data_IF_815800823056
#
_entry.id   IF_815800823056
#
_cell.length_a   1.000
_cell.length_b   1.000
_cell.length_c   1.000
_cell.angle_alpha   90.00
_cell.angle_beta   90.00
_cell.angle_gamma   90.00
#
_symmetry.space_group_name_H-M   'P 1'
#
loop_
_entity.id
_entity.type
_entity.pdbx_description
1 polymer ?
#
# COMPACT_ATOMS: atom_id res chain seq x y z
N UNK A 1 -3.59 -17.20 4.26
CA UNK A 1 -3.89 -16.43 2.64
C UNK A 1 -2.13 -15.97 2.95
N UNK A 2 -1.96 -15.72 1.54
CA UNK A 2 -0.57 -15.02 1.20
C UNK A 2 -0.57 -13.98 1.32
N UNK A 3 -0.54 -12.95 1.76
CA UNK A 3 -0.44 -11.86 1.22
C UNK A 3 1.28 -11.07 2.02
N UNK A 4 1.46 -9.59 1.30
CA UNK A 4 2.72 -8.88 1.62
C UNK A 4 2.17 -7.63 2.13
N UNK A 5 3.07 -6.91 2.74
CA UNK A 5 2.69 -5.85 3.30
C UNK A 5 4.18 -4.25 3.00
N UNK A 6 3.90 -4.12 1.86
CA UNK A 6 5.29 -3.24 1.29
C UNK A 6 4.85 -1.55 1.51
N UNK A 7 5.63 -0.90 1.52
CA UNK A 7 5.80 0.62 2.15
C UNK A 7 6.84 1.24 1.30
N UNK A 8 6.34 2.61 1.01
CA UNK A 8 7.19 4.02 0.65
C UNK A 8 6.56 4.83 0.98
N UNK A 9 7.99 5.26 1.72
CA UNK A 9 7.68 6.80 2.78
C UNK A 9 9.13 7.44 2.73
N UNK A 10 9.47 8.89 2.49
CA UNK A 10 10.94 9.46 2.43
C UNK A 10 11.59 9.79 3.75
N UNK A 11 10.25 9.27 4.46
CA UNK A 11 10.65 9.80 6.57
C UNK A 11 10.13 8.46 7.30
N UNK A 12 10.05 7.45 6.82
CA UNK A 12 9.46 6.49 7.65
C UNK A 12 8.02 6.51 7.97
N UNK A 13 7.16 7.50 7.77
CA UNK A 13 5.97 7.47 8.17
C UNK A 13 5.36 6.66 7.81
N UNK A 14 5.51 5.70 6.80
CA UNK A 14 4.38 4.63 6.62
C UNK A 14 4.33 2.97 7.20
N UNK A 15 5.39 3.19 7.85
CA UNK A 15 6.30 2.01 8.39
C UNK A 15 5.64 1.52 9.93
N UNK A 16 5.13 2.24 10.05
CA UNK A 16 4.64 1.46 11.77
C UNK A 16 3.22 1.04 11.12
N UNK A 17 2.61 1.48 10.07
CA UNK A 17 1.19 0.97 9.90
C UNK A 17 1.39 -0.17 9.01
N UNK A 18 2.36 -0.15 8.38
CA UNK A 18 3.13 -1.46 7.29
C UNK A 18 3.54 -2.65 8.46
N UNK A 19 4.15 -2.42 9.19
CA UNK A 19 4.54 -3.03 10.38
C UNK A 19 3.56 -4.06 11.20
N UNK A 20 2.55 -3.09 11.37
CA UNK A 20 1.09 -3.79 12.13
C UNK A 20 0.44 -4.34 10.90
N UNK A 21 0.41 -4.23 9.85
CA UNK A 21 -0.29 -5.00 8.96
C UNK A 21 0.05 -6.38 8.57
N UNK A 22 1.65 -6.74 9.07
CA UNK A 22 2.73 -7.50 8.62
C UNK A 22 2.79 -8.59 9.62
N UNK A 23 2.64 -7.83 11.23
CA UNK A 23 2.21 -8.60 12.35
C UNK A 23 0.63 -8.91 11.75
N UNK A 24 -0.14 -8.78 12.02
CA UNK A 24 -1.51 -9.08 11.75
C UNK A 24 -1.36 -10.21 11.00
N UNK A 25 -1.47 -9.95 9.87
CA UNK A 25 -1.61 -10.70 8.66
C UNK A 25 -0.19 -12.11 8.60
N UNK A 26 0.68 -11.97 9.64
CA UNK A 26 1.53 -13.22 9.54
C UNK A 26 2.75 -12.96 8.18
N UNK A 27 2.77 -11.66 7.42
CA UNK A 27 3.71 -11.39 6.51
C UNK A 27 4.55 -10.88 6.71
N UNK A 28 5.14 -10.53 5.28
CA UNK A 28 6.45 -9.93 5.02
C UNK A 28 6.17 -8.49 5.19
N UNK A 29 6.67 -7.35 6.03
CA UNK A 29 6.93 -6.05 5.77
C UNK A 29 8.20 -5.73 5.46
N UNK A 30 8.42 -4.96 4.47
CA UNK A 30 9.38 -4.38 3.52
C UNK A 30 8.95 -3.08 3.14
N UNK A 31 10.25 -2.07 2.99
CA UNK A 31 10.11 -1.14 2.25
C UNK A 31 10.19 -1.26 0.50
N UNK A 32 10.11 -0.45 0.07
CA UNK A 32 9.72 -0.55 -1.71
C UNK A 32 10.94 -0.51 -1.94
N UNK A 33 12.26 -0.90 -2.14
CA UNK A 33 13.46 -0.90 -3.19
C UNK A 33 13.16 -1.75 -4.36
N UNK A 34 14.25 -1.62 -5.61
CA UNK A 34 13.95 -1.88 -7.02
C UNK A 34 13.63 -3.05 -7.30
N UNK A 35 13.78 -3.99 -6.57
CA UNK A 35 13.46 -5.79 -6.67
C UNK A 35 13.07 -6.56 -5.77
N UNK A 36 11.67 -6.67 -5.27
CA UNK A 36 10.97 -7.18 -4.10
C UNK A 36 10.00 -8.58 -5.05
N UNK A 37 10.82 -9.52 -4.50
CA UNK A 37 10.13 -10.66 -5.28
C UNK A 37 8.64 -11.38 -4.40
N UNK A 38 7.66 -10.65 -5.23
CA UNK A 38 6.38 -11.16 -4.92
C UNK A 38 6.20 -12.35 -5.75
N UNK A 39 5.25 -13.47 -5.24
CA UNK A 39 5.51 -14.94 -5.89
C UNK A 39 3.99 -15.49 -5.47
N UNK A 40 2.98 -15.09 -6.41
CA UNK A 40 1.84 -15.81 -5.50
C UNK A 40 1.00 -15.20 -4.57
N UNK A 41 1.51 -13.98 -4.24
CA UNK A 41 1.00 -13.19 -2.98
C UNK A 41 -0.98 -13.33 -3.72
N UNK A 42 -1.79 -13.32 -2.64
CA UNK A 42 -3.53 -13.15 -3.01
C UNK A 42 -3.48 -11.66 -3.13
N UNK A 43 -3.00 -10.87 -2.32
CA UNK A 43 -3.15 -10.07 -1.78
C UNK A 43 -1.46 -8.86 -1.84
N UNK A 44 -0.95 -7.85 -2.34
CA UNK A 44 -0.34 -7.09 -2.08
C UNK A 44 -0.77 -5.69 -1.41
N UNK A 45 -0.34 -5.18 -0.11
CA UNK A 45 -0.79 -3.92 0.22
C UNK A 45 0.24 -2.70 0.63
N UNK A 46 -0.06 -1.94 -0.59
CA UNK A 46 1.33 -1.00 -0.45
C UNK A 46 1.07 0.32 0.43
N UNK A 47 1.09 0.62 1.29
CA UNK A 47 1.46 1.65 2.02
C UNK A 47 2.79 2.99 1.11
N UNK A 48 1.90 4.08 1.12
CA UNK A 48 2.75 5.33 0.51
C UNK A 48 2.61 7.02 1.08
N UNK A 49 3.16 7.26 1.68
CA UNK A 49 3.45 8.68 1.75
C UNK A 49 3.69 9.49 0.44
N UNK A 50 2.98 9.86 -0.33
CA UNK A 50 3.41 11.36 -1.23
C UNK A 50 1.92 12.57 -0.93
N UNK A 51 2.46 13.18 -1.98
CA UNK A 51 1.47 14.46 -2.04
C UNK A 51 1.61 14.56 -3.22
N UNK A 52 0.66 14.32 -4.12
CA UNK A 52 0.82 14.71 -5.61
C UNK A 52 0.90 13.30 -6.73
N UNK A 53 2.60 13.51 -6.62
CA UNK A 53 2.67 12.65 -7.74
C UNK A 53 3.23 10.57 -7.41
N UNK A 54 2.77 9.84 -7.62
CA UNK A 54 3.23 8.53 -7.15
C UNK A 54 4.45 8.32 -7.29
N UNK A 55 4.92 8.00 -6.04
CA UNK A 55 6.94 7.78 -6.26
C UNK A 55 7.54 6.53 -7.27
N UNK A 56 8.52 7.45 -8.07
CA UNK A 56 8.91 6.38 -9.24
C UNK A 56 9.28 4.94 -8.71
N UNK A 57 10.06 4.48 -7.50
CA UNK A 57 10.17 3.21 -6.97
C UNK A 57 8.36 2.25 -6.91
N UNK A 58 7.66 3.04 -6.58
CA UNK A 58 6.42 2.93 -6.28
C UNK A 58 5.85 2.15 -7.71
N UNK A 59 5.89 3.02 -8.74
CA UNK A 59 5.41 3.01 -10.05
C UNK A 59 6.21 1.62 -10.62
N UNK A 60 7.63 1.97 -10.55
CA UNK A 60 8.36 0.90 -11.20
C UNK A 60 7.74 -0.58 -10.59
N UNK A 61 7.79 -0.57 -9.59
CA UNK A 61 7.43 -1.69 -8.41
C UNK A 61 6.05 -2.33 -9.51
N UNK A 62 5.19 -1.77 -8.93
CA UNK A 62 3.82 -2.05 -9.85
C UNK A 62 4.07 -2.47 -11.33
N UNK A 63 5.01 -2.04 -12.02
CA UNK A 63 4.49 -2.31 -13.30
C UNK A 63 5.00 -3.61 -13.92
N UNK A 64 6.25 -4.06 -13.01
CA UNK A 64 6.61 -5.75 -12.80
C UNK A 64 5.64 -5.99 -12.37
N UNK A 65 4.73 -5.95 -11.92
CA UNK A 65 3.76 -7.13 -10.78
C UNK A 65 2.46 -7.19 -12.48
N UNK A 66 2.44 -9.03 -12.23
CA UNK A 66 1.66 -9.41 -12.81
C UNK A 66 0.43 -10.74 -12.28
N UNK A 67 -0.15 -11.84 -12.59
CA UNK A 67 -0.57 -12.37 -12.04
C UNK A 67 0.15 -13.57 -11.45
N UNK A 68 1.42 -13.98 -11.91
CA UNK A 68 2.36 -15.19 -11.33
C UNK A 68 2.69 -14.59 -9.87
N UNK A 69 2.93 -12.86 -9.85
CA UNK A 69 3.55 -12.57 -8.91
C UNK A 69 2.53 -12.31 -7.74
N UNK A 70 1.18 -11.28 -8.45
CA UNK A 70 0.37 -11.18 -7.37
C UNK A 70 -1.43 -11.00 -7.92
N UNK A 71 -2.02 -11.10 -7.46
CA UNK A 71 -3.54 -11.41 -8.49
C UNK A 71 -4.02 -9.83 -7.74
N UNK A 72 -3.82 -9.24 -6.83
CA UNK A 72 -4.32 -8.10 -6.14
C UNK A 72 -3.60 -7.21 -5.44
N UNK A 73 -3.86 -5.70 -5.38
CA UNK A 73 -2.76 -4.57 -5.13
C UNK A 73 -3.67 -3.75 -4.37
N UNK A 74 -3.40 -3.13 -3.03
CA UNK A 74 -4.47 -2.55 -2.15
C UNK A 74 -3.41 -1.55 -1.70
N UNK A 75 -4.02 -0.24 -2.11
CA UNK A 75 -3.16 1.02 -1.40
C UNK A 75 -3.72 1.52 -0.44
N UNK A 76 -2.85 2.27 0.52
CA UNK A 76 -3.31 3.09 1.58
C UNK A 76 -2.05 4.23 1.86
N UNK A 77 -3.05 5.79 1.42
CA UNK A 77 -2.20 6.62 0.88
C UNK A 77 -2.16 7.65 2.65
N UNK A 78 -0.84 8.20 2.75
CA UNK A 78 -0.34 9.31 3.79
C UNK A 78 -0.50 10.66 2.78
N UNK A 79 -1.34 11.21 2.97
CA UNK A 79 -1.36 13.10 2.79
C UNK A 79 -1.41 12.45 0.95
N UNK A 80 -2.01 11.36 0.67
CA UNK A 80 -2.53 11.30 -0.78
C UNK A 80 -3.49 11.40 -0.87
N UNK A 81 -4.05 10.81 -2.83
CA UNK A 81 -5.54 11.09 -2.90
C UNK A 81 -5.85 9.62 -3.87
N UNK A 82 -6.56 8.91 -3.76
CA UNK A 82 -6.86 7.67 -4.88
C UNK A 82 -6.86 8.25 -6.27
N UNK A 83 -7.44 9.53 -6.44
CA UNK A 83 -7.49 10.05 -7.71
C UNK A 83 -6.16 10.01 -8.46
N UNK A 84 -5.05 10.42 -7.78
CA UNK A 84 -3.78 10.06 -8.10
C UNK A 84 -3.19 8.43 -8.47
N UNK A 85 -3.71 7.18 -7.99
CA UNK A 85 -3.31 6.66 -8.45
C UNK A 85 -4.07 6.04 -9.64
N UNK A 86 -4.89 7.10 -10.81
CA UNK A 86 -5.60 6.77 -11.61
C UNK A 86 -4.77 5.81 -13.16
N UNK A 87 -3.75 6.32 -13.05
CA UNK A 87 -2.91 5.77 -14.20
C UNK A 87 -2.22 4.53 -13.72
N UNK A 88 -1.76 4.34 -12.99
CA UNK A 88 -1.25 3.28 -12.21
C UNK A 88 -1.89 2.13 -11.91
N UNK A 89 -3.65 2.47 -11.91
CA UNK A 89 -4.47 1.09 -11.74
C UNK A 89 -4.69 0.57 -13.43
N UNK A 90 -4.80 1.72 -14.53
CA UNK A 90 -5.11 1.37 -15.65
C UNK A 90 -3.32 0.35 -16.43
N UNK A 91 -2.55 0.53 -15.64
CA UNK A 91 -0.89 0.14 -15.86
C UNK A 91 -1.59 -1.53 -14.88
N UNK A 92 -1.79 -1.64 -14.13
CA UNK A 92 -2.18 -2.79 -13.29
C UNK A 92 -2.63 -3.51 -13.82
N UNK A 93 -4.14 -2.93 -13.92
CA UNK A 93 -5.06 -4.23 -14.98
C UNK A 93 -4.63 -4.29 -16.31
N UNK A 94 -4.09 -3.65 -16.62
CA UNK A 94 -3.36 -4.20 -18.11
C UNK A 94 -2.33 -5.27 -18.18
N UNK A 95 -1.52 -5.27 -16.96
CA UNK A 95 -0.91 -6.51 -16.34
C UNK A 95 -1.62 -7.68 -16.32
N UNK A 96 -3.15 -7.82 -15.65
CA UNK A 96 -3.61 -8.50 -15.31
C UNK A 96 -3.87 -8.61 -13.88
N UNK A 97 -3.40 -7.43 -12.99
CA UNK A 97 -3.34 -7.69 -11.60
C UNK A 97 -4.41 -6.53 -11.20
N UNK A 98 -5.36 -6.94 -10.53
CA UNK A 98 -6.53 -6.14 -10.00
C UNK A 98 -6.06 -4.95 -9.38
N UNK A 99 -6.07 -3.79 -8.76
CA UNK A 99 -6.09 -2.91 -7.84
C UNK A 99 -7.41 -2.97 -7.29
N UNK A 100 -7.24 -2.71 -5.97
CA UNK A 100 -8.35 -2.99 -5.05
C UNK A 100 -9.08 -1.02 -5.60
N UNK A 101 -10.45 -0.58 -5.85
CA UNK A 101 -10.91 0.62 -5.66
C UNK A 101 -11.09 1.11 -5.00
N UNK A 102 -10.94 0.28 -3.14
CA UNK A 102 -11.16 1.44 -2.04
C UNK A 102 -9.58 1.43 -1.02
N UNK A 103 -9.07 2.83 -1.52
CA UNK A 103 -7.89 3.08 -1.27
C UNK A 103 -8.36 3.85 0.05
N UNK A 104 -7.23 3.15 1.17
CA UNK A 104 -7.70 4.10 2.13
C UNK A 104 -6.92 5.49 2.41
N UNK A 105 -7.38 6.46 2.33
CA UNK A 105 -6.66 7.94 2.68
C UNK A 105 -6.39 8.36 3.71
N UNK A 106 -5.47 8.56 4.34
CA UNK A 106 -5.08 9.00 5.79
C UNK A 106 -4.47 10.03 5.45
N UNK A 107 -4.94 11.67 6.23
CA UNK A 107 -4.23 12.52 6.41
C UNK A 107 -3.04 12.82 8.11
N UNK A 108 -1.92 13.07 7.66
CA UNK A 108 -0.89 13.24 8.72
C UNK A 108 -0.24 14.30 8.86
N UNK A 109 -0.87 15.33 9.82
CA UNK A 109 -0.62 16.74 9.87
C UNK A 109 0.55 16.85 10.27
N UNK A 110 1.11 17.67 9.50
CA UNK A 110 2.81 18.16 9.95
C UNK A 110 2.76 19.92 10.15
N UNK A 111 3.70 20.09 11.70
CA UNK A 111 4.02 21.75 11.28
C UNK A 111 4.96 21.73 11.26
N UNK A 112 5.65 22.89 11.38
CA UNK A 112 6.85 23.38 11.12
C UNK A 112 7.60 23.19 12.06
N UNK A 113 7.74 22.59 13.51
CA UNK A 113 8.36 22.46 14.78
C UNK A 113 7.76 20.74 14.79
N UNK A 114 7.29 20.45 14.38
CA UNK A 114 6.89 19.06 14.82
C UNK A 114 6.31 17.62 13.04
N UNK A 115 7.56 16.86 12.85
CA UNK A 115 7.28 16.14 11.84
C UNK A 115 5.60 14.79 12.43
N UNK A 116 5.08 14.93 11.57
CA UNK A 116 3.54 14.34 11.67
C UNK A 116 3.72 12.94 11.34
N UNK A 117 3.23 12.23 12.62
CA UNK A 117 3.47 10.68 12.82
C UNK A 117 1.59 10.07 12.53
N UNK A 118 2.05 8.96 12.41
CA UNK A 118 0.95 8.15 12.32
C UNK A 118 0.72 8.20 13.82
N UNK A 119 -0.64 8.26 13.94
CA UNK A 119 -1.63 7.70 15.37
C UNK A 119 -2.06 6.42 15.15
N UNK A 120 -1.94 5.78 16.65
CA UNK A 120 -2.70 4.27 16.70
C UNK A 120 -4.18 4.54 16.13
N UNK A 121 -4.79 5.38 16.35
CA UNK A 121 -6.15 5.24 15.36
C UNK A 121 -5.86 5.15 13.94
N UNK A 122 -4.81 6.01 13.49
CA UNK A 122 -4.47 5.71 11.74
C UNK A 122 -4.30 3.97 11.51
N UNK A 123 -3.53 3.40 12.22
CA UNK A 123 -3.09 2.40 12.17
C UNK A 123 -4.30 1.26 12.49
N UNK A 124 -5.39 1.56 13.60
CA UNK A 124 -6.56 0.97 14.12
C UNK A 124 -7.36 0.99 12.32
N UNK A 125 -7.92 2.19 12.30
CA UNK A 125 -7.99 2.24 11.01
C UNK A 125 -8.12 1.47 9.60
N UNK A 126 -6.47 1.42 9.51
CA UNK A 126 -6.21 0.52 8.55
C UNK A 126 -6.15 -0.67 8.70
N UNK A 127 -5.80 -1.27 10.06
CA UNK A 127 -6.10 -2.75 10.38
C UNK A 127 -7.62 -3.35 10.04
N UNK A 128 -8.23 -2.39 10.20
CA UNK A 128 -10.04 -2.42 9.96
C UNK A 128 -10.26 -2.51 8.40
N UNK A 129 -9.76 -1.51 7.95
CA UNK A 129 -9.82 -1.58 6.37
C UNK A 129 -9.15 -2.72 5.74
N UNK A 130 -8.76 -3.48 5.89
CA UNK A 130 -7.47 -4.20 5.41
C UNK A 130 -8.52 -5.92 5.53
N UNK A 131 -8.79 -5.88 6.87
CA UNK A 131 -9.96 -6.75 7.12
C UNK A 131 -11.02 -6.69 6.38
N UNK A 132 -11.56 -6.11 6.16
CA UNK A 132 -13.08 -5.96 5.29
C UNK A 132 -13.07 -6.51 3.95
N UNK A 133 -11.37 -5.58 3.59
CA UNK A 133 -11.11 -5.70 2.30
C UNK A 133 -10.61 -6.98 1.88
N UNK A 134 -10.00 -8.14 2.85
CA UNK A 134 -9.53 -9.75 2.76
C UNK A 134 -11.19 -10.49 2.56
N UNK A 135 -11.90 -9.90 3.20
CA UNK A 135 -13.24 -10.50 3.51
C UNK A 135 -14.19 -10.35 2.24
N UNK A 136 -14.19 -9.07 1.78
CA UNK A 136 -15.53 -8.84 0.38
C UNK A 136 -14.35 -8.43 -0.98
N UNK A 137 -12.99 -8.01 -1.12
CA UNK A 137 -12.81 -7.23 -2.17
C UNK A 137 -11.45 -7.83 -2.89
N UNK A 138 -11.24 -8.83 -2.65
CA UNK A 138 -9.93 -9.77 -2.92
C UNK A 138 -10.67 -10.93 -4.22
N UNK A 139 -10.28 -10.66 -5.43
CA UNK A 139 -10.21 -12.00 -6.41
C UNK A 139 -9.40 -13.25 -6.06
#
# INVERSE_FOLDING_TARGET
MKAKSLHFSKNGTVQPIASELGREFQCVCDQIPPAYPCEGEKVVFIGVDMKGKVPTPVVNFCRDLNPTRTKNVAFYLINGKASDLSDLKTELENNGVHMVDDVLELEVKSSFFKKGSVTDADIQKTLKWAKELLASKVK
#
